data_IF_708106698757
#
_entry.id   IF_708106698757
#
_cell.length_a   1.000
_cell.length_b   1.000
_cell.length_c   1.000
_cell.angle_alpha   90.00
_cell.angle_beta   90.00
_cell.angle_gamma   90.00
#
_symmetry.space_group_name_H-M   'P 1'
#
loop_
_entity.id
_entity.type
_entity.pdbx_description
1 polymer ?
#
# COMPACT_ATOMS: atom_id res chain seq x y z
N UNK A 1 -20.64 8.12 -22.07
CA UNK A 1 -19.95 7.80 -20.94
C UNK A 1 -20.91 6.68 -20.27
N UNK A 2 -21.02 6.06 -20.86
CA UNK A 2 -21.73 4.88 -20.18
C UNK A 2 -21.08 4.44 -18.52
N UNK A 3 -22.11 4.57 -17.40
CA UNK A 3 -21.79 4.26 -16.43
C UNK A 3 -21.66 2.97 -15.97
N UNK A 4 -20.48 2.81 -15.45
CA UNK A 4 -20.13 1.46 -14.84
C UNK A 4 -21.36 1.20 -13.15
N UNK A 5 -21.96 0.37 -13.56
CA UNK A 5 -22.65 -0.26 -12.81
C UNK A 5 -21.75 -0.92 -11.41
N UNK A 6 -21.53 -0.21 -10.34
CA UNK A 6 -20.32 -0.83 -9.81
C UNK A 6 -21.30 -1.83 -8.92
N UNK A 7 -21.24 -3.03 -9.10
CA UNK A 7 -21.66 -4.08 -8.70
C UNK A 7 -20.67 -4.59 -7.37
N UNK A 8 -21.91 -3.93 -6.24
CA UNK A 8 -21.13 -4.46 -4.90
C UNK A 8 -20.87 -6.17 -4.74
N UNK A 9 -19.71 -6.21 -4.15
CA UNK A 9 -19.44 -7.92 -3.90
C UNK A 9 -20.29 -7.96 -2.82
N UNK A 10 -20.44 -7.34 -2.15
CA UNK A 10 -21.06 -7.48 -0.36
C UNK A 10 -22.77 -7.62 -0.95
N UNK A 11 -22.77 -9.01 -1.30
CA UNK A 11 -23.99 -9.50 -1.65
C UNK A 11 -24.32 -9.71 0.10
N UNK A 12 -24.65 -9.36 0.58
CA UNK A 12 -25.75 -9.12 2.31
C UNK A 12 -26.26 -10.82 2.18
N UNK A 13 -26.03 -11.50 1.67
CA UNK A 13 -26.61 -12.93 1.39
C UNK A 13 -25.54 -13.85 1.79
N UNK A 14 -24.42 -13.77 2.41
CA UNK A 14 -23.62 -14.70 3.13
C UNK A 14 -23.35 -14.42 4.71
N UNK A 15 -24.32 -14.85 5.36
CA UNK A 15 -24.21 -14.87 6.64
C UNK A 15 -24.42 -13.99 7.52
N UNK A 16 -25.51 -13.92 7.97
CA UNK A 16 -25.98 -12.82 9.02
C UNK A 16 -25.45 -12.57 10.68
N UNK A 17 -24.37 -14.09 10.36
CA UNK A 17 -23.61 -14.09 11.68
C UNK A 17 -22.23 -13.81 11.69
N UNK A 18 -21.68 -13.20 10.87
CA UNK A 18 -19.99 -12.40 10.70
C UNK A 18 -20.19 -11.51 10.12
N UNK A 19 -21.28 -10.25 11.60
CA UNK A 19 -20.96 -8.90 11.26
C UNK A 19 -19.50 -8.57 12.08
N UNK A 20 -18.95 -8.22 11.13
CA UNK A 20 -17.61 -7.59 11.21
C UNK A 20 -18.28 -6.21 11.77
N UNK A 21 -17.63 -6.43 12.97
CA UNK A 21 -16.98 -5.11 13.49
C UNK A 21 -16.36 -4.63 13.31
N UNK A 22 -15.87 -4.00 12.26
CA UNK A 22 -14.35 -3.65 11.85
C UNK A 22 -14.50 -2.62 12.70
N UNK A 23 -14.95 -1.70 13.50
CA UNK A 23 -14.51 -0.82 14.44
C UNK A 23 -15.65 -0.76 15.64
N UNK A 24 -15.08 -0.89 16.59
CA UNK A 24 -16.62 -0.90 18.39
C UNK A 24 -17.22 0.12 17.51
N UNK A 25 -18.86 0.04 17.31
CA UNK A 25 -19.63 0.24 17.15
C UNK A 25 -19.62 1.30 15.49
N UNK A 26 -18.84 0.51 14.47
CA UNK A 26 -19.19 1.20 12.97
C UNK A 26 -19.42 -0.02 12.11
N UNK A 27 -20.73 0.37 11.52
CA UNK A 27 -21.41 -0.54 10.93
C UNK A 27 -20.90 -0.77 10.06
N UNK A 28 -21.41 -2.22 8.84
CA UNK A 28 -20.91 -2.50 7.63
C UNK A 28 -21.39 -1.75 6.68
N UNK A 29 -22.65 -0.44 7.03
CA UNK A 29 -22.58 0.31 5.82
C UNK A 29 -22.35 1.51 5.92
N UNK A 30 -21.70 2.01 7.25
CA UNK A 30 -21.11 3.05 7.40
C UNK A 30 -19.37 3.00 7.02
N UNK A 31 -19.05 1.75 6.96
CA UNK A 31 -17.58 1.19 6.62
C UNK A 31 -17.60 0.98 4.58
N UNK A 32 -18.84 0.68 4.18
CA UNK A 32 -19.21 0.66 2.97
C UNK A 32 -19.19 2.25 2.41
N UNK A 33 -19.70 3.24 3.09
CA UNK A 33 -19.96 5.10 2.61
C UNK A 33 -18.54 5.59 3.07
N UNK A 34 -17.75 5.10 4.27
CA UNK A 34 -16.11 5.42 4.20
C UNK A 34 -15.38 4.93 2.47
N UNK A 35 -15.43 3.52 1.95
CA UNK A 35 -14.26 3.50 1.14
C UNK A 35 -15.47 3.53 -0.17
N UNK A 36 -16.44 4.01 -0.31
CA UNK A 36 -17.43 4.35 -1.51
C UNK A 36 -18.06 5.85 -1.74
N UNK A 37 -17.69 6.40 -1.28
CA UNK A 37 -17.41 8.19 -1.41
C UNK A 37 -17.09 8.13 -2.76
N UNK A 38 -17.86 8.92 -3.61
CA UNK A 38 -17.38 9.45 -5.39
C UNK A 38 -16.83 10.30 -5.76
N UNK A 39 -15.77 10.30 -5.09
CA UNK A 39 -14.67 11.55 -5.10
C UNK A 39 -13.89 10.70 -6.33
N UNK A 40 -13.58 11.37 -7.59
CA UNK A 40 -12.91 11.11 -8.65
C UNK A 40 -11.14 10.94 -8.03
N UNK A 41 -10.09 9.86 -8.65
CA UNK A 41 -9.22 9.99 -8.42
C UNK A 41 -8.20 10.93 -9.38
N UNK A 42 -7.69 11.46 -8.91
CA UNK A 42 -6.78 12.17 -10.11
C UNK A 42 -5.44 11.62 -10.62
N UNK A 43 -5.80 11.50 -11.93
CA UNK A 43 -4.44 10.84 -12.67
C UNK A 43 -2.93 12.00 -13.29
N UNK A 44 -1.91 11.35 -12.83
CA UNK A 44 -1.05 12.29 -13.59
C UNK A 44 -0.95 12.66 -14.40
N UNK A 45 -0.44 13.76 -15.52
CA UNK A 45 -0.29 14.24 -16.58
C UNK A 45 0.61 13.06 -17.30
N UNK A 46 1.69 12.45 -16.88
CA UNK A 46 2.68 11.69 -17.37
C UNK A 46 3.22 10.35 -16.32
N UNK A 47 3.36 9.78 -17.25
CA UNK A 47 4.17 8.64 -16.63
C UNK A 47 5.25 8.29 -16.43
N UNK A 48 5.70 7.98 -15.03
CA UNK A 48 6.55 7.99 -14.35
C UNK A 48 7.18 6.03 -13.98
N UNK A 49 8.27 5.87 -15.01
CA UNK A 49 8.84 4.35 -14.80
C UNK A 49 9.37 4.00 -13.78
N UNK A 50 9.63 3.24 -13.13
CA UNK A 50 10.38 2.89 -11.85
C UNK A 50 11.31 1.97 -12.30
N UNK A 51 12.71 2.16 -11.98
CA UNK A 51 13.92 1.09 -11.85
C UNK A 51 15.10 0.61 -10.90
N UNK A 52 14.43 -0.34 -10.63
CA UNK A 52 15.94 -0.66 -9.64
C UNK A 52 17.28 -1.41 -10.09
N UNK A 53 18.48 -0.55 -9.67
CA UNK A 53 19.82 -0.88 -10.11
C UNK A 53 20.20 -0.69 -8.91
N UNK A 54 21.33 -1.76 -8.64
CA UNK A 54 22.18 -2.14 -7.13
C UNK A 54 21.62 -1.89 -6.12
N UNK A 55 20.66 -2.05 -5.91
CA UNK A 55 19.79 -1.81 -4.49
C UNK A 55 19.04 -0.23 -4.39
N UNK A 56 19.76 0.55 -5.53
CA UNK A 56 18.82 1.97 -5.44
C UNK A 56 18.18 1.91 -6.51
N UNK A 57 16.22 2.98 -6.18
CA UNK A 57 15.53 3.30 -6.91
C UNK A 57 15.60 4.28 -7.78
N UNK A 58 15.43 4.33 -8.75
CA UNK A 58 15.34 5.29 -10.20
C UNK A 58 13.91 5.33 -10.34
N UNK A 59 13.87 6.54 -11.17
CA UNK A 59 12.17 6.80 -11.76
C UNK A 59 12.78 7.38 -13.22
N UNK A 60 12.11 6.93 -14.27
CA UNK A 60 12.65 7.82 -16.05
C UNK A 60 11.12 8.11 -15.98
N UNK A 61 11.30 9.04 -16.71
CA UNK A 61 10.14 9.67 -17.87
C UNK A 61 10.87 9.80 -19.70
N UNK A 62 9.91 9.53 -20.64
CA UNK A 62 10.56 9.82 -21.68
C UNK A 62 10.38 10.91 -21.97
N UNK A 63 11.38 12.21 -22.84
CA UNK A 63 10.90 13.44 -23.12
C UNK A 63 10.37 13.34 -24.50
N UNK A 64 9.53 14.61 -24.88
CA UNK A 64 9.56 14.61 -26.17
C UNK A 64 10.39 14.18 -27.76
N UNK A 65 11.51 14.34 -27.25
CA UNK A 65 12.12 13.53 -28.14
C UNK A 65 12.44 12.13 -27.88
N UNK A 66 11.98 11.26 -26.77
CA UNK A 66 12.20 9.47 -26.83
C UNK A 66 13.46 9.62 -25.73
N UNK A 67 13.59 10.64 -25.72
CA UNK A 67 15.26 10.28 -24.99
C UNK A 67 14.86 9.97 -22.93
N UNK A 68 15.13 8.84 -22.63
CA UNK A 68 14.70 8.98 -20.94
C UNK A 68 15.84 10.03 -19.88
N UNK A 69 14.86 10.69 -19.35
CA UNK A 69 15.12 11.23 -18.26
C UNK A 69 14.97 10.18 -16.89
N UNK A 70 16.29 10.47 -16.36
CA UNK A 70 16.30 10.09 -14.99
C UNK A 70 16.27 10.23 -13.65
N UNK A 71 15.41 10.01 -12.67
CA UNK A 71 14.94 10.91 -11.14
C UNK A 71 15.94 9.78 -10.23
N UNK A 72 16.74 10.17 -9.78
CA UNK A 72 17.29 9.21 -8.04
C UNK A 72 15.49 9.52 -7.12
N UNK A 73 15.25 7.97 -6.65
CA UNK A 73 14.06 8.35 -5.40
C UNK A 73 14.83 9.04 -4.44
N UNK A 74 13.54 9.44 -3.62
CA UNK A 74 13.62 10.50 -2.77
C UNK A 74 14.67 9.61 -1.52
N UNK A 75 14.07 8.12 -1.65
CA UNK A 75 15.05 7.00 -0.70
C UNK A 75 16.14 6.64 -1.27
N UNK A 76 16.49 6.83 -2.34
CA UNK A 76 17.71 6.35 -2.64
C UNK A 76 18.57 7.73 -2.49
N UNK A 77 18.26 8.77 -2.14
CA UNK A 77 18.75 10.36 -2.07
C UNK A 77 19.39 9.74 -0.40
N UNK A 78 18.16 10.01 0.29
CA UNK A 78 18.10 9.88 2.09
C UNK A 78 18.93 8.69 2.32
N UNK A 79 19.16 7.48 1.72
CA UNK A 79 19.87 6.60 1.98
C UNK A 79 21.47 7.10 1.96
N UNK A 80 22.03 7.86 0.88
CA UNK A 80 23.25 8.19 0.59
C UNK A 80 23.74 9.19 1.45
N UNK A 81 22.93 10.23 1.88
CA UNK A 81 22.92 11.38 2.38
C UNK A 81 22.90 11.64 3.76
N UNK A 82 21.90 10.16 4.59
CA UNK A 82 21.84 10.32 5.68
C UNK A 82 22.74 9.06 6.62
N UNK A 83 22.90 9.59 7.72
CA UNK A 83 23.42 8.04 8.09
C UNK A 83 22.82 7.66 8.85
N UNK A 84 22.94 6.06 9.33
CA UNK A 84 21.66 5.11 9.92
C UNK A 84 21.17 5.75 11.24
N UNK A 85 20.13 5.67 11.72
CA UNK A 85 20.07 6.05 13.46
C UNK A 85 21.01 5.05 14.42
N UNK A 86 21.65 5.70 14.84
CA UNK A 86 22.01 4.78 16.40
C UNK A 86 20.97 3.79 17.47
N UNK A 87 19.98 3.50 16.90
CA UNK A 87 19.01 2.80 17.67
C UNK A 87 19.08 1.49 16.48
N UNK A 88 18.79 2.00 15.32
CA UNK A 88 18.71 1.12 13.94
C UNK A 88 20.13 0.46 14.31
N UNK A 89 21.69 0.83 14.48
CA UNK A 89 22.58 0.42 14.68
C UNK A 89 22.63 -0.87 15.37
N UNK A 90 21.98 -0.19 17.06
CA UNK A 90 22.55 -1.16 17.98
C UNK A 90 21.28 -2.13 18.02
N UNK A 91 19.65 -1.93 17.17
CA UNK A 91 18.88 -3.32 17.26
C UNK A 91 20.19 -3.80 16.18
N UNK A 92 20.67 -3.89 15.02
CA UNK A 92 20.97 -5.01 14.09
C UNK A 92 22.36 -5.59 15.23
N UNK A 93 23.32 -4.80 15.81
CA UNK A 93 23.95 -5.21 16.87
C UNK A 93 23.49 -6.12 17.88
N UNK A 94 22.46 -6.09 18.30
CA UNK A 94 21.75 -7.44 19.35
C UNK A 94 21.53 -8.46 18.67
N UNK A 95 20.61 -8.18 17.26
CA UNK A 95 19.67 -9.27 16.56
C UNK A 95 20.67 -9.92 16.16
N UNK A 96 21.91 -9.44 15.32
CA UNK A 96 22.81 -10.24 14.46
C UNK A 96 22.22 -9.80 12.71
N UNK A 97 23.05 -9.73 12.08
CA UNK A 97 22.98 -8.92 10.91
C UNK A 97 21.55 -9.85 9.94
N UNK A 98 22.03 -11.24 9.36
CA UNK A 98 21.19 -12.06 9.39
C UNK A 98 19.20 -12.07 9.55
N UNK A 99 19.81 -12.05 11.15
CA UNK A 99 18.30 -12.26 11.65
C UNK A 99 17.59 -10.46 11.15
N UNK A 100 18.52 -9.71 11.14
CA UNK A 100 18.25 -8.48 10.99
C UNK A 100 17.28 -8.31 9.48
N UNK A 101 18.16 -8.44 8.99
CA UNK A 101 17.69 -8.48 7.57
C UNK A 101 16.49 -9.29 7.27
N UNK A 102 16.49 -10.32 7.68
CA UNK A 102 15.38 -11.76 7.46
C UNK A 102 14.21 -11.06 7.67
N UNK A 103 14.20 -10.23 9.38
CA UNK A 103 13.08 -9.40 9.56
C UNK A 103 12.75 -8.36 8.97
N UNK A 104 13.53 -7.28 8.49
CA UNK A 104 13.50 -6.31 7.37
C UNK A 104 12.57 -6.91 6.28
N UNK A 105 13.30 -7.74 5.68
CA UNK A 105 12.79 -8.44 4.13
C UNK A 105 11.23 -9.04 4.52
N UNK A 106 10.87 -9.81 5.60
CA UNK A 106 9.45 -9.64 6.01
C UNK A 106 8.86 -8.60 6.11
N UNK A 107 9.01 -7.87 6.80
CA UNK A 107 8.38 -6.82 7.02
C UNK A 107 7.71 -6.13 5.42
N UNK A 108 9.28 -5.98 4.89
CA UNK A 108 8.85 -5.25 3.53
C UNK A 108 7.80 -6.06 3.05
N UNK A 109 8.02 -7.47 2.57
CA UNK A 109 7.06 -8.15 1.96
C UNK A 109 5.77 -7.70 2.17
N UNK A 110 5.35 -7.88 3.57
CA UNK A 110 4.18 -7.96 3.90
C UNK A 110 3.63 -5.99 4.14
N UNK A 111 4.44 -5.60 3.95
CA UNK A 111 3.99 -4.04 3.47
C UNK A 111 3.65 -3.62 2.58
N UNK A 112 4.73 -4.37 1.40
CA UNK A 112 4.41 -4.39 -0.13
C UNK A 112 3.02 -4.93 -0.51
N UNK A 113 2.40 -5.94 0.50
CA UNK A 113 1.13 -6.53 0.09
C UNK A 113 -0.02 -5.69 0.27
N UNK A 114 0.25 -4.69 1.12
CA UNK A 114 -0.90 -3.72 2.39
C UNK A 114 -0.58 -2.67 1.58
N UNK A 115 0.23 -1.83 0.93
CA UNK A 115 -0.14 -0.92 -0.06
C UNK A 115 -1.00 -1.59 -1.19
N UNK A 116 -0.75 -2.35 -1.93
CA UNK A 116 -1.63 -2.96 -3.11
C UNK A 116 -3.20 -3.32 -2.73
N UNK A 117 -3.01 -3.88 -1.63
CA UNK A 117 -4.47 -4.03 -0.73
C UNK A 117 -4.92 -2.25 -0.83
N UNK A 118 -4.35 -1.97 -0.20
CA UNK A 118 -5.15 -0.19 0.48
C UNK A 118 -4.92 0.32 -1.08
N UNK A 119 -4.36 0.43 -2.09
CA UNK A 119 -4.73 0.57 -3.45
C UNK A 119 -5.61 0.48 -4.08
N UNK A 120 -6.16 -1.23 -4.00
CA UNK A 120 -7.38 -1.58 -4.58
C UNK A 120 -8.23 -1.19 -3.93
N UNK A 121 -8.15 -1.49 -2.75
CA UNK A 121 -9.69 -1.15 -2.17
C UNK A 121 -9.95 0.95 -2.42
N UNK A 122 -8.96 1.71 -2.44
CA UNK A 122 -9.72 2.73 -2.66
C UNK A 122 -9.75 3.41 -4.16
N UNK A 123 -8.99 2.56 -4.92
CA UNK A 123 -9.01 2.78 -6.41
C UNK A 123 -10.22 2.29 -7.17
N UNK A 124 -10.75 0.61 -6.67
CA UNK A 124 -11.93 0.13 -7.08
C UNK A 124 -13.24 0.55 -5.81
N UNK A 125 -13.32 0.71 -4.92
CA UNK A 125 -13.93 1.13 -3.91
C UNK A 125 -14.71 0.08 -3.70
N UNK A 126 -13.91 -0.80 -3.36
CA UNK A 126 -14.21 -2.15 -3.12
C UNK A 126 -13.71 -2.64 -2.08
N UNK A 127 -14.62 -3.08 -1.03
CA UNK A 127 -14.21 -4.22 0.71
C UNK A 127 -14.47 -5.33 0.29
N UNK A 128 -13.27 -5.62 0.53
CA UNK A 128 -13.18 -7.48 0.16
C UNK A 128 -12.43 -8.46 1.23
N UNK A 129 -12.89 -8.52 2.42
CA UNK A 129 -11.95 -8.97 3.00
C UNK A 129 -11.53 -10.38 3.25
N UNK A 130 -12.30 -11.26 2.33
CA UNK A 130 -12.25 -12.34 2.02
C UNK A 130 -11.11 -12.61 0.37
N UNK A 131 -11.93 -12.07 -0.13
CA UNK A 131 -10.69 -12.03 -1.50
C UNK A 131 -8.69 -11.51 -1.12
N UNK A 132 -9.37 -10.21 -0.33
CA UNK A 132 -8.04 -10.03 0.71
C UNK A 132 -7.17 -10.88 0.96
N UNK A 133 -7.64 -11.94 2.11
CA UNK A 133 -7.45 -12.90 2.48
C UNK A 133 -6.92 -14.01 1.47
N UNK A 134 -7.54 -14.32 0.12
CA UNK A 134 -6.81 -15.60 -0.38
C UNK A 134 -5.61 -14.87 -1.40
N UNK A 135 -5.85 -13.43 -1.68
CA UNK A 135 -4.76 -12.96 -2.38
C UNK A 135 -3.29 -12.99 -1.22
N UNK A 136 -3.61 -12.36 0.18
CA UNK A 136 -2.78 -12.65 1.18
C UNK A 136 -1.74 -14.46 1.01
N UNK A 137 -2.44 -15.19 0.77
CA UNK A 137 -2.50 -16.40 1.25
C UNK A 137 -1.25 -16.98 -0.17
N UNK A 138 -1.88 -16.96 -1.49
CA UNK A 138 -1.11 -16.72 -2.55
C UNK A 138 0.36 -16.25 -2.67
N UNK A 139 0.31 -14.61 -1.80
CA UNK A 139 1.06 -14.12 -1.46
C UNK A 139 2.22 -14.83 -0.75
N UNK A 140 2.19 -15.12 0.57
CA UNK A 140 2.82 -15.73 1.42
C UNK A 140 3.55 -17.08 0.66
N UNK A 141 2.91 -18.00 0.05
CA UNK A 141 3.34 -19.10 -0.40
C UNK A 141 4.15 -18.22 -1.66
N UNK A 142 3.96 -17.55 -2.75
CA UNK A 142 4.78 -16.83 -3.58
C UNK A 142 6.22 -16.94 -3.10
N UNK A 143 6.05 -15.61 -2.13
CA UNK A 143 7.29 -15.11 -1.48
C UNK A 143 7.79 -15.98 -0.18
N UNK A 144 7.53 -17.17 0.39
CA UNK A 144 7.88 -17.99 1.02
C UNK A 144 8.16 -16.89 3.06
N UNK A 145 7.07 -16.29 3.06
CA UNK A 145 6.79 -16.17 4.30
C UNK A 145 6.90 -16.85 5.26
N UNK A 146 7.75 -16.49 6.94
CA UNK A 146 8.28 -17.50 7.53
C UNK A 146 6.90 -18.04 8.28
N UNK A 147 5.97 -16.75 8.38
CA UNK A 147 4.87 -17.26 9.71
C UNK A 147 3.60 -17.90 8.86
N UNK A 148 3.14 -18.57 9.43
CA UNK A 148 1.86 -19.20 9.13
C UNK A 148 0.90 -18.22 8.21
N UNK A 149 -0.15 -18.50 7.62
CA UNK A 149 -1.28 -17.59 7.00
C UNK A 149 -2.17 -17.11 8.03
N UNK A 150 -2.28 -17.81 9.16
CA UNK A 150 -3.12 -17.03 10.12
C UNK A 150 -2.61 -16.36 10.62
N UNK A 151 -1.58 -15.86 11.29
CA UNK A 151 -0.60 -14.61 12.03
C UNK A 151 -0.84 -13.38 10.98
N UNK A 152 -0.78 -14.10 9.46
CA UNK A 152 -0.70 -12.73 8.19
C UNK A 152 -2.19 -12.47 8.14
N UNK A 153 -3.39 -13.31 8.44
CA UNK A 153 -4.66 -12.93 8.22
C UNK A 153 -5.14 -12.10 9.59
N UNK A 154 -4.84 -12.08 10.89
CA UNK A 154 -4.77 -11.41 11.96
C UNK A 154 -3.93 -9.91 11.47
N UNK A 155 -2.99 -10.20 10.81
CA UNK A 155 -2.20 -8.92 10.82
C UNK A 155 -3.20 -7.94 9.45
N UNK A 156 -3.32 -8.57 8.85
CA UNK A 156 -4.32 -8.15 7.78
C UNK A 156 -5.56 -7.11 8.52
N UNK A 157 -6.29 -8.28 9.21
CA UNK A 157 -7.63 -7.60 9.72
C UNK A 157 -7.17 -6.51 10.32
N UNK A 158 -6.26 -7.05 11.27
CA UNK A 158 -6.01 -5.22 12.37
C UNK A 158 -5.14 -3.78 11.40
N UNK A 159 -4.70 -4.34 10.39
CA UNK A 159 -4.35 -3.00 9.30
C UNK A 159 -5.12 -2.43 8.60
N UNK A 160 -6.26 -3.55 8.07
CA UNK A 160 -7.49 -2.85 7.30
C UNK A 160 -8.16 -1.90 8.14
N UNK A 161 -8.85 -2.35 9.62
CA UNK A 161 -8.77 -1.84 10.49
C UNK A 161 -8.43 -0.39 10.71
N UNK A 162 -7.48 -0.29 10.93
CA UNK A 162 -6.28 0.75 11.21
C UNK A 162 -6.35 1.44 10.29
N UNK A 163 -6.84 1.23 9.17
CA UNK A 163 -6.89 2.02 7.83
C UNK A 163 -7.66 2.85 8.14
N UNK A 164 -8.85 2.48 7.88
CA UNK A 164 -10.43 2.21 8.30
C UNK A 164 -10.50 3.48 9.06
N UNK A 165 -9.89 3.25 10.84
CA UNK A 165 -9.89 4.31 11.70
C UNK A 165 -9.26 5.77 11.03
N UNK A 166 -8.25 5.75 9.92
CA UNK A 166 -7.24 6.45 9.69
C UNK A 166 -8.62 7.77 8.94
N UNK A 167 -8.77 7.01 8.33
CA UNK A 167 -9.71 7.29 7.29
C UNK A 167 -10.65 7.87 7.68
N UNK A 168 -11.82 7.51 8.50
CA UNK A 168 -13.13 8.26 9.22
C UNK A 168 -12.38 8.89 10.15
N UNK A 169 -11.52 9.29 11.26
CA UNK A 169 -10.81 10.25 12.06
C UNK A 169 -10.61 11.39 11.43
N UNK A 170 -10.03 11.67 10.59
CA UNK A 170 -8.98 12.74 9.55
C UNK A 170 -10.07 13.08 8.27
N UNK A 171 -11.40 12.74 8.11
CA UNK A 171 -12.26 12.51 7.00
C UNK A 171 -11.30 12.20 5.45
N UNK A 172 -10.93 11.70 5.33
CA UNK A 172 -9.59 11.47 4.18
C UNK A 172 -10.87 11.21 3.24
N UNK A 173 -10.18 12.59 2.30
CA UNK A 173 -11.25 12.08 0.45
C UNK A 173 -10.04 12.04 -0.26
N UNK A 174 -9.51 11.00 -1.15
CA UNK A 174 -8.29 10.47 -1.54
C UNK A 174 -8.74 11.40 -2.84
N UNK A 175 -8.01 12.48 -3.07
CA UNK A 175 -7.50 12.90 -4.81
C UNK A 175 -6.64 11.81 -5.49
N UNK A 176 -5.81 11.05 -4.52
CA UNK A 176 -4.56 10.31 -5.80
C UNK A 176 -4.23 9.12 -4.76
N UNK A 177 -4.23 7.92 -5.50
CA UNK A 177 -3.12 6.94 -4.48
C UNK A 177 -2.45 6.56 -5.42
N UNK A 178 -1.25 6.05 -4.79
CA UNK A 178 0.02 5.35 -5.32
C UNK A 178 0.65 6.62 -6.34
N UNK A 179 0.63 7.74 -6.61
CA UNK A 179 0.89 8.65 -7.68
C UNK A 179 2.10 8.74 -7.45
N UNK A 180 3.36 8.53 -8.72
CA UNK A 180 4.58 8.74 -9.13
C UNK A 180 4.99 9.94 -9.75
N UNK A 181 5.27 10.57 -9.24
CA UNK A 181 5.55 12.52 -9.21
C UNK A 181 7.18 12.42 -9.47
N UNK A 182 7.24 13.18 -10.39
CA UNK A 182 8.84 13.99 -10.06
C UNK A 182 8.87 14.91 -10.14
N UNK A 183 9.98 15.70 -9.21
CA UNK A 183 10.01 16.73 -8.79
C UNK A 183 11.37 18.18 -10.05
N UNK A 184 11.08 19.14 -10.65
CA UNK A 184 11.97 19.47 -11.01
C UNK A 184 13.39 20.04 -11.24
N UNK A 185 13.71 19.63 -9.42
CA UNK A 185 15.08 20.06 -9.07
C UNK A 185 15.52 18.51 -9.01
N UNK A 186 15.43 17.64 -9.82
CA UNK A 186 16.06 16.27 -10.19
C UNK A 186 15.67 15.01 -9.25
N UNK A 187 14.51 15.13 -8.54
CA UNK A 187 14.33 14.02 -7.84
C UNK A 187 13.20 13.17 -8.23
N UNK A 188 12.33 12.15 -7.68
CA UNK A 188 11.02 11.76 -7.84
C UNK A 188 10.65 10.67 -6.94
N UNK A 189 9.89 10.61 -6.55
CA UNK A 189 9.05 9.60 -5.71
C UNK A 189 7.45 9.17 -5.76
N UNK A 190 7.32 7.95 -5.08
CA UNK A 190 5.55 7.45 -5.30
C UNK A 190 5.15 7.78 -3.32
N UNK A 191 3.95 8.84 -3.95
CA UNK A 191 3.12 9.03 -2.65
C UNK A 191 2.41 8.64 -2.49
N UNK A 192 2.14 7.43 -1.37
CA UNK A 192 0.77 6.76 -1.05
C UNK A 192 -0.46 6.95 -1.47
N UNK A 193 -0.67 7.98 -0.76
CA UNK A 193 -2.18 8.99 -1.05
C UNK A 193 -1.75 10.66 -1.02
N UNK A 194 -2.90 11.10 -1.56
CA UNK A 194 -3.13 12.61 -1.78
C UNK A 194 -4.43 12.88 -1.24
#
# INVERSE_FOLDING_TARGET
>A
MKEKEIKSPFSLEQNEDEVFEIYPGMTAEEMKALFFDSTALIEPEYKLFQLNSNGQRYYYLFDDTGTPKFYPSVTTILSQTLPKSPFLINWIAEKGIEEAERYRDERAAYGTFMHAAFEELLINRVYDLDGLKDKLKAYIENKSLPNDFIYYADQLKKDVLAFAQFITDYDVKPLAVEIALAHPIGYAGMIDLV
#
